data_IF_166152192930
#
_entry.id   IF_166152192930
#
_cell.length_a   1.000
_cell.length_b   1.000
_cell.length_c   1.000
_cell.angle_alpha   90.00
_cell.angle_beta   90.00
_cell.angle_gamma   90.00
#
_symmetry.space_group_name_H-M   'P 1'
#
loop_
_entity.id
_entity.type
_entity.pdbx_description
1 polymer ?
#
# COMPACT_ATOMS: atom_id res chain seq x y z
N UNK A 1 0.19 -23.60 32.94
CA UNK A 1 0.08 -22.08 33.03
C UNK A 1 0.39 -22.06 31.32
N UNK A 2 -0.79 -21.71 31.10
CA UNK A 2 -1.58 -21.36 29.67
C UNK A 2 -0.53 -19.60 29.12
N UNK A 3 -0.16 -19.72 27.58
CA UNK A 3 0.62 -18.70 27.59
C UNK A 3 -0.41 -17.65 27.11
N UNK A 4 -0.44 -16.01 27.04
CA UNK A 4 -1.43 -15.33 27.03
C UNK A 4 -1.58 -15.12 25.60
N UNK A 5 -3.19 -15.20 25.57
CA UNK A 5 -3.49 -14.88 23.78
C UNK A 5 -3.03 -13.65 23.39
N UNK A 6 -2.19 -13.26 22.17
CA UNK A 6 -2.00 -12.06 21.85
C UNK A 6 -3.14 -10.71 21.49
N UNK A 7 -2.83 -9.92 22.41
CA UNK A 7 -4.03 -8.86 21.90
C UNK A 7 -4.53 -8.38 20.42
N UNK A 8 -5.58 -8.07 19.78
CA UNK A 8 -6.24 -7.78 18.73
C UNK A 8 -5.41 -6.30 18.41
N UNK A 9 -4.68 -6.11 17.37
CA UNK A 9 -4.02 -5.10 17.28
C UNK A 9 -4.87 -4.69 16.05
N UNK A 10 -5.08 -2.86 16.51
CA UNK A 10 -5.86 -2.28 15.74
C UNK A 10 -5.41 -2.09 14.85
N UNK A 11 -6.87 -2.36 13.75
CA UNK A 11 -6.94 -2.14 12.13
C UNK A 11 -6.75 -0.61 12.24
N UNK A 12 -5.75 -0.09 11.61
CA UNK A 12 -5.94 1.40 11.02
C UNK A 12 -6.98 1.76 10.08
N UNK A 13 -7.69 2.70 10.69
CA UNK A 13 -8.65 2.76 8.90
C UNK A 13 -8.40 2.65 7.01
N UNK A 14 -8.24 1.87 6.43
CA UNK A 14 -7.87 1.71 4.99
C UNK A 14 -8.90 2.70 4.52
N UNK A 15 -8.07 4.16 3.89
CA UNK A 15 -8.65 4.69 2.91
C UNK A 15 -8.49 3.92 1.81
N UNK A 16 -9.95 4.14 1.16
CA UNK A 16 -10.75 3.52 -0.08
C UNK A 16 -9.36 3.96 -1.39
N UNK A 17 -9.05 2.73 -2.08
CA UNK A 17 -8.40 3.00 -3.48
C UNK A 17 -8.14 3.56 -4.35
N UNK A 18 -9.82 4.50 -3.76
CA UNK A 18 -10.48 5.68 -4.99
C UNK A 18 -10.00 6.77 -4.81
N UNK A 19 -9.02 6.88 -3.46
CA UNK A 19 -8.05 8.31 -3.51
C UNK A 19 -6.85 8.78 -3.78
N UNK A 20 -6.49 7.24 -4.23
CA UNK A 20 -5.21 7.46 -5.17
C UNK A 20 -5.05 7.88 -6.81
N UNK A 21 -6.53 7.96 -7.36
CA UNK A 21 -7.02 8.44 -8.66
C UNK A 21 -7.63 10.14 -8.84
N UNK A 22 -6.79 11.10 -9.29
CA UNK A 22 -7.08 12.04 -9.92
C UNK A 22 -7.74 12.31 -10.97
N UNK A 23 -8.89 13.05 -11.33
CA UNK A 23 -9.71 13.14 -12.35
C UNK A 23 -9.57 14.60 -13.09
N UNK A 24 -8.56 15.53 -12.27
CA UNK A 24 -7.98 16.84 -12.76
C UNK A 24 -7.68 16.89 -13.92
N UNK A 25 -8.35 16.97 -15.32
CA UNK A 25 -8.09 16.79 -16.96
C UNK A 25 -8.13 15.32 -17.72
N UNK A 26 -7.70 14.40 -16.80
CA UNK A 26 -6.92 13.60 -17.19
C UNK A 26 -6.98 12.38 -16.08
N UNK A 27 -6.77 11.21 -16.32
CA UNK A 27 -6.87 9.94 -15.33
C UNK A 27 -5.38 10.08 -14.17
N UNK A 28 -4.87 10.99 -13.74
CA UNK A 28 -3.70 10.91 -13.00
C UNK A 28 -3.55 10.24 -11.60
N UNK A 29 -2.76 9.48 -12.05
CA UNK A 29 -2.74 7.97 -10.94
C UNK A 29 -1.29 8.69 -9.87
N UNK A 30 -1.66 8.90 -8.76
CA UNK A 30 -0.94 9.50 -7.70
C UNK A 30 0.51 8.56 -7.38
N UNK A 31 0.39 6.63 -7.30
CA UNK A 31 0.93 6.25 -6.72
C UNK A 31 1.24 5.37 -8.14
N UNK A 32 2.70 4.48 -7.57
CA UNK A 32 2.78 3.39 -8.64
C UNK A 32 1.95 1.99 -8.69
N UNK A 33 2.08 1.39 -9.51
CA UNK A 33 1.75 -0.16 -9.30
C UNK A 33 2.69 -1.23 -9.40
N UNK A 34 2.30 -2.23 -8.53
CA UNK A 34 2.95 -3.54 -8.25
C UNK A 34 3.12 -4.18 -9.34
N UNK A 35 4.52 -4.16 -9.43
CA UNK A 35 4.90 -4.34 -11.43
C UNK A 35 5.05 -6.10 -11.14
N UNK A 36 4.46 -6.87 -10.20
CA UNK A 36 4.08 -8.07 -10.01
C UNK A 36 2.45 -8.55 -9.95
N UNK A 37 2.12 -7.47 -9.46
CA UNK A 37 0.70 -7.65 -9.04
C UNK A 37 -0.30 -7.03 -10.49
N UNK A 38 -0.20 -6.13 -11.30
CA UNK A 38 -0.31 -5.52 -12.30
C UNK A 38 -1.17 -4.25 -11.62
N UNK A 39 -2.12 -3.95 -12.94
CA UNK A 39 -2.70 -2.86 -12.76
C UNK A 39 -3.84 -3.15 -12.07
N UNK A 40 -3.91 -2.12 -11.01
CA UNK A 40 -5.15 -2.09 -9.57
C UNK A 40 -4.39 -2.19 -8.40
N UNK A 41 -3.69 -2.24 -8.24
CA UNK A 41 -2.54 -2.31 -6.93
C UNK A 41 -1.55 -1.71 -6.61
N UNK A 42 -1.78 -0.07 -5.89
CA UNK A 42 -1.02 0.70 -5.68
C UNK A 42 0.17 -0.15 -4.65
N UNK A 43 1.37 0.26 -4.60
CA UNK A 43 2.51 0.68 -3.75
C UNK A 43 2.32 1.20 -2.99
N UNK A 44 2.08 1.39 -1.68
CA UNK A 44 2.40 1.92 -0.35
C UNK A 44 3.93 2.79 -0.46
N UNK A 45 3.60 4.30 -0.25
CA UNK A 45 4.85 4.79 -1.07
C UNK A 45 5.23 5.38 0.69
N UNK A 46 6.39 4.68 1.37
CA UNK A 46 6.93 5.39 2.49
C UNK A 46 8.24 6.01 2.09
N UNK A 47 8.92 6.41 3.27
CA UNK A 47 10.04 7.95 2.96
C UNK A 47 11.39 6.94 2.45
N UNK A 48 11.37 5.42 2.93
CA UNK A 48 12.61 4.70 2.74
C UNK A 48 12.39 3.58 1.91
N UNK A 49 10.97 3.38 0.85
CA UNK A 49 10.72 2.40 0.81
C UNK A 49 9.34 2.53 -0.16
N UNK A 50 8.99 1.30 -1.39
CA UNK A 50 7.26 1.52 -1.64
C UNK A 50 7.31 -0.02 -1.36
N UNK A 51 6.26 -0.43 -0.82
CA UNK A 51 5.70 -1.58 -0.33
C UNK A 51 4.67 -1.56 -0.77
N UNK A 52 4.23 -3.43 -1.60
CA UNK A 52 2.82 -3.44 -1.58
C UNK A 52 2.51 -4.69 -1.10
N UNK A 53 1.28 -3.96 -0.35
CA UNK A 53 0.39 -5.12 0.37
C UNK A 53 -0.33 -6.13 -0.17
N UNK A 54 -0.09 -6.29 -1.30
CA UNK A 54 -0.68 -7.93 -2.10
C UNK A 54 0.41 -8.87 -2.19
N UNK A 55 1.57 -8.46 -2.70
CA UNK A 55 2.85 -9.30 -3.17
C UNK A 55 3.45 -9.53 -2.44
N UNK A 56 3.84 -8.56 -1.27
CA UNK A 56 4.61 -8.43 0.18
C UNK A 56 6.08 -8.36 -1.44
N UNK A 57 6.11 -7.43 -2.46
CA UNK A 57 7.25 -6.79 -2.63
C UNK A 57 7.59 -4.99 -2.06
N UNK A 58 8.74 -5.03 -2.05
CA UNK A 58 9.00 -4.21 -1.19
C UNK A 58 10.24 -3.49 -2.19
N UNK A 59 10.20 -2.23 -2.87
CA UNK A 59 11.33 -1.82 -3.15
C UNK A 59 12.14 -0.32 -2.97
N UNK A 60 13.14 -0.45 -2.33
CA UNK A 60 13.82 0.64 -1.61
C UNK A 60 14.37 1.72 -3.14
N UNK A 61 13.30 2.69 -2.47
CA UNK A 61 13.86 4.22 -3.33
C UNK A 61 15.03 4.51 -3.03
N UNK A 62 16.14 4.36 -3.24
CA UNK A 62 17.15 5.14 -3.40
C UNK A 62 16.89 6.67 -3.65
N UNK A 63 17.23 7.36 -2.19
CA UNK A 63 16.89 9.03 -2.73
C UNK A 63 17.67 9.57 -3.41
#
# INVERSE_FOLDING_TARGET
>A
MAPPKPAPKKKAAVKGRWGLYETSGGLKRKNRYCPKCGTGTFLGRHKDRLSCGTCHYTEFVKV
#
